data_IF_346149831085
#
_entry.id   IF_346149831085
#
_cell.length_a   1.000
_cell.length_b   1.000
_cell.length_c   1.000
_cell.angle_alpha   90.00
_cell.angle_beta   90.00
_cell.angle_gamma   90.00
#
_symmetry.space_group_name_H-M   'P 1'
#
loop_
_entity.id
_entity.type
_entity.pdbx_description
1 polymer ?
#
# COMPACT_ATOMS: atom_id res chain seq x y z
N UNK A 1 9.19 13.06 4.59
CA UNK A 1 9.89 11.90 3.33
C UNK A 1 10.28 12.47 2.13
N UNK A 2 11.51 11.37 1.81
CA UNK A 2 12.63 11.91 1.02
C UNK A 2 12.19 12.03 -0.69
N UNK A 3 12.37 12.77 -1.70
CA UNK A 3 12.30 12.89 -2.63
C UNK A 3 11.81 11.71 -3.72
N UNK A 4 12.35 10.85 -3.59
CA UNK A 4 11.94 9.52 -4.30
C UNK A 4 11.13 8.96 -4.24
N UNK A 5 10.60 8.69 -2.53
CA UNK A 5 9.13 8.49 -2.13
C UNK A 5 8.10 8.97 -2.51
N UNK A 6 8.40 10.20 -2.55
CA UNK A 6 7.21 11.91 -2.89
C UNK A 6 6.96 11.16 -4.56
N UNK A 7 8.51 11.12 -5.11
CA UNK A 7 7.77 10.74 -6.67
C UNK A 7 6.87 9.98 -6.99
N UNK A 8 7.43 8.50 -6.58
CA UNK A 8 7.02 7.54 -6.21
C UNK A 8 5.31 7.45 -6.34
N UNK A 9 4.84 8.08 -4.84
CA UNK A 9 3.48 8.51 -4.45
C UNK A 9 3.04 9.22 -5.21
N UNK A 10 3.23 10.29 -5.75
CA UNK A 10 2.81 11.22 -6.05
C UNK A 10 2.81 11.38 -7.71
N UNK A 11 3.83 11.08 -8.28
CA UNK A 11 3.55 10.84 -9.43
C UNK A 11 3.74 8.66 -10.30
N UNK A 12 4.41 8.09 -9.78
CA UNK A 12 4.26 7.29 -10.25
C UNK A 12 3.37 5.89 -10.00
N UNK A 13 2.44 6.35 -8.95
CA UNK A 13 1.69 5.26 -8.71
C UNK A 13 0.35 6.11 -9.58
N UNK A 14 0.38 7.17 -9.39
CA UNK A 14 -1.01 7.76 -9.97
C UNK A 14 -0.95 7.30 -11.97
N UNK A 15 0.06 7.86 -12.05
CA UNK A 15 0.55 7.08 -13.93
C UNK A 15 0.29 5.41 -14.18
N UNK A 16 0.57 4.48 -12.95
CA UNK A 16 0.43 3.19 -13.46
C UNK A 16 -1.35 3.05 -12.62
N UNK A 17 -1.67 3.88 -12.02
CA UNK A 17 -3.45 4.01 -12.25
C UNK A 17 -4.20 3.47 -13.44
N UNK A 18 -3.72 5.64 -13.84
CA UNK A 18 -4.10 5.78 -14.90
C UNK A 18 -4.13 5.11 -16.16
N UNK A 19 -2.82 4.32 -16.09
CA UNK A 19 -2.70 3.34 -17.19
C UNK A 19 -3.72 1.59 -16.79
N UNK A 20 -3.59 1.97 -15.95
CA UNK A 20 -4.30 0.05 -15.82
C UNK A 20 -6.34 0.39 -16.39
N UNK A 21 -6.74 1.39 -15.80
CA UNK A 21 -7.71 1.98 -15.69
C UNK A 21 -8.09 2.34 -17.40
N UNK A 22 -6.98 2.60 -18.04
CA UNK A 22 -7.34 3.03 -19.65
C UNK A 22 -8.39 2.03 -20.47
N UNK A 23 -9.01 3.14 -20.83
CA UNK A 23 -10.29 2.08 -21.70
C UNK A 23 -11.30 1.40 -20.92
N UNK A 24 -11.45 1.51 -19.56
CA UNK A 24 -12.08 1.20 -18.33
C UNK A 24 -13.18 1.76 -17.53
N UNK A 25 -12.31 3.02 -17.32
CA UNK A 25 -13.19 4.13 -16.86
C UNK A 25 -13.33 5.27 -17.31
N UNK A 26 -13.93 6.14 -17.15
CA UNK A 26 -13.42 7.67 -17.77
C UNK A 26 -13.45 8.34 -16.07
N UNK A 27 -12.04 8.30 -15.63
CA UNK A 27 -11.46 8.94 -14.28
C UNK A 27 -12.26 10.47 -14.18
N UNK A 28 -12.52 11.07 -14.91
CA UNK A 28 -13.00 12.72 -15.23
C UNK A 28 -14.77 12.57 -15.08
N UNK A 29 -15.16 11.67 -15.31
CA UNK A 29 -16.51 11.27 -13.89
C UNK A 29 -16.45 10.71 -13.43
N UNK A 30 -15.12 10.10 -12.64
CA UNK A 30 -15.49 9.20 -11.62
C UNK A 30 -15.28 9.59 -10.24
N UNK A 31 -15.93 9.25 -9.20
CA UNK A 31 -15.53 9.03 -7.41
C UNK A 31 -14.34 7.96 -7.68
N UNK A 32 -13.46 8.11 -6.71
CA UNK A 32 -12.11 6.74 -6.48
C UNK A 32 -12.36 7.20 -4.77
N UNK A 33 -12.15 6.16 -4.30
CA UNK A 33 -12.03 6.07 -2.88
C UNK A 33 -10.51 5.40 -2.64
N UNK A 34 -9.83 6.45 -2.23
CA UNK A 34 -8.12 6.01 -1.97
C UNK A 34 -8.44 5.14 -0.70
N UNK A 35 -8.26 3.69 -0.26
CA UNK A 35 -8.48 2.98 0.77
C UNK A 35 -6.63 3.08 1.35
N UNK A 36 -6.44 3.83 2.26
CA UNK A 36 -5.21 3.51 3.50
C UNK A 36 -4.04 4.62 2.42
N UNK A 37 -4.98 5.45 2.63
CA UNK A 37 -4.59 7.30 1.73
C UNK A 37 -3.35 7.58 2.50
N UNK A 38 -2.82 7.73 4.02
CA UNK A 38 -1.86 7.82 4.73
C UNK A 38 -1.68 9.02 4.85
N UNK A 39 -0.66 9.48 4.42
CA UNK A 39 0.01 11.10 4.14
C UNK A 39 -1.24 12.12 3.17
N UNK A 40 -1.78 11.38 2.14
CA UNK A 40 -2.60 11.69 1.06
C UNK A 40 -2.06 12.47 -0.63
N UNK A 41 -0.86 12.79 0.27
CA UNK A 41 0.52 12.65 -0.99
C UNK A 41 -0.49 12.08 -2.28
N UNK A 42 -0.57 10.76 -2.67
CA UNK A 42 -0.99 9.57 -3.27
C UNK A 42 -2.49 10.11 -3.86
N UNK A 43 -3.49 10.63 -3.32
CA UNK A 43 -4.34 10.83 -3.45
C UNK A 43 -4.44 12.10 -4.05
N UNK A 44 -3.82 13.03 -3.84
CA UNK A 44 -3.69 14.21 -4.61
C UNK A 44 -2.84 14.15 -5.70
N UNK A 45 -1.83 12.73 -6.33
CA UNK A 45 -1.11 12.75 -7.14
C UNK A 45 -2.69 12.21 -8.09
N UNK A 46 -3.22 11.24 -7.86
CA UNK A 46 -4.44 11.22 -8.42
C UNK A 46 -5.29 12.20 -8.70
N UNK A 47 -5.71 13.36 -7.91
CA UNK A 47 -6.38 14.19 -8.67
C UNK A 47 -5.63 14.71 -9.79
N UNK A 48 -4.41 14.84 -9.29
CA UNK A 48 -3.67 15.99 -10.60
C UNK A 48 -3.37 15.62 -11.66
N UNK A 49 -2.68 14.20 -11.57
CA UNK A 49 -2.69 13.23 -12.80
C UNK A 49 -3.45 12.35 -13.58
N UNK A 50 -4.54 11.76 -12.68
CA UNK A 50 -5.71 11.08 -13.29
C UNK A 50 -6.83 12.28 -13.93
N UNK A 51 -6.97 13.33 -13.18
CA UNK A 51 -7.92 14.43 -13.58
C UNK A 51 -9.51 14.05 -12.53
N UNK A 52 -9.81 12.94 -11.53
CA UNK A 52 -10.60 12.22 -10.95
C UNK A 52 -11.52 13.51 -10.71
N UNK A 53 -13.09 13.03 -11.11
CA UNK A 53 -14.07 13.72 -10.82
C UNK A 53 -14.34 14.14 -8.93
N UNK A 54 -14.18 13.50 -8.58
CA UNK A 54 -14.12 13.16 -6.91
C UNK A 54 -12.85 12.19 -6.18
N UNK A 55 -12.52 12.35 -5.40
CA UNK A 55 -11.49 11.67 -4.26
C UNK A 55 -11.50 11.42 -2.91
N UNK A 56 -11.90 10.48 -1.97
CA UNK A 56 -12.22 10.50 -0.90
C UNK A 56 -11.08 9.81 -0.55
N UNK A 57 -10.11 10.32 0.49
CA UNK A 57 -9.45 9.48 0.63
C UNK A 57 -9.13 8.41 2.64
N UNK A 58 -9.33 7.85 2.70
CA UNK A 58 -9.67 6.72 4.12
C UNK A 58 -8.62 6.27 4.51
N UNK A 59 -8.21 6.64 5.84
CA UNK A 59 -6.96 5.62 6.82
C UNK A 59 -7.78 5.66 7.95
N UNK A 60 -7.16 4.57 8.95
CA UNK A 60 -7.27 4.19 10.28
C UNK A 60 -6.08 5.79 10.94
N UNK A 61 -5.52 6.07 10.37
CA UNK A 61 -4.47 7.31 10.98
C UNK A 61 -4.83 8.63 10.23
N UNK A 62 -4.48 9.72 11.18
CA UNK A 62 -4.96 10.89 10.69
C UNK A 62 -3.64 11.82 9.87
N UNK A 63 -2.87 10.92 9.01
CA UNK A 63 -1.61 11.85 8.49
C UNK A 63 -1.87 13.07 7.79
N UNK A 64 -3.13 12.36 7.11
CA UNK A 64 -3.28 13.38 5.88
C UNK A 64 -3.49 15.26 6.17
N UNK A 65 -3.88 15.16 7.79
CA UNK A 65 -3.91 16.35 8.39
C UNK A 65 -2.60 17.42 8.32
N UNK A 66 -1.53 16.09 8.06
CA UNK A 66 -0.23 17.40 7.24
C UNK A 66 0.17 17.52 6.39
N UNK A 67 -1.12 16.79 5.30
CA UNK A 67 -0.67 16.76 3.67
C UNK A 67 -0.25 18.20 2.90
N UNK A 68 -1.07 19.75 3.47
CA UNK A 68 -0.05 20.91 3.11
C UNK A 68 0.95 21.09 3.45
N UNK A 69 1.59 20.49 4.68
CA UNK A 69 2.90 20.51 5.19
C UNK A 69 4.30 19.75 4.41
N UNK A 70 3.86 18.60 4.08
CA UNK A 70 4.58 17.24 2.94
C UNK A 70 5.01 18.03 1.95
N UNK A 71 3.64 18.45 1.30
CA UNK A 71 3.91 19.02 0.17
C UNK A 71 4.67 20.26 -0.13
N UNK A 72 4.83 21.38 1.17
CA UNK A 72 5.18 22.75 1.05
C UNK A 72 6.89 22.50 0.09
N UNK A 73 6.91 23.36 -0.66
CA UNK A 73 8.44 23.39 -1.37
C UNK A 73 8.71 22.66 -2.49
N UNK A 74 7.81 21.94 -2.25
CA UNK A 74 7.58 20.85 -3.57
C UNK A 74 6.42 21.20 -4.67
N UNK A 75 5.51 21.53 -4.33
CA UNK A 75 4.39 21.49 -5.30
C UNK A 75 3.41 23.29 -4.43
N UNK A 76 3.02 24.00 -5.59
CA UNK A 76 2.44 25.03 -5.43
C UNK A 76 0.92 25.23 -4.88
N UNK A 77 0.68 24.27 -3.60
CA UNK A 77 -0.46 24.50 -3.16
C UNK A 77 -0.54 25.41 -2.10
N UNK A 78 -1.74 26.37 -2.21
CA UNK A 78 -1.64 27.36 -0.60
C UNK A 78 -3.40 26.36 0.00
N UNK A 79 -3.99 26.34 -0.78
CA UNK A 79 -5.71 25.00 -0.41
C UNK A 79 -5.34 23.38 -1.13
N UNK A 80 -6.03 22.76 -0.52
CA UNK A 80 -6.08 21.41 -0.86
C UNK A 80 -7.09 21.57 -2.26
N UNK A 81 -7.20 21.16 -3.28
CA UNK A 81 -8.21 20.88 -4.16
C UNK A 81 -9.77 21.01 -3.62
N UNK A 82 -10.58 21.15 -3.73
CA UNK A 82 -12.18 20.69 -3.28
C UNK A 82 -12.93 19.60 -3.52
N UNK A 83 -12.36 18.86 -4.78
CA UNK A 83 -13.03 17.38 -5.00
C UNK A 83 -11.73 16.58 -4.42
N UNK A 84 -11.07 16.36 -3.30
CA UNK A 84 -10.33 15.95 -2.43
C UNK A 84 -10.68 16.07 -0.93
N UNK A 85 -10.90 14.82 -0.53
CA UNK A 85 -11.56 14.71 0.88
C UNK A 85 -10.89 13.34 1.44
N UNK A 86 -10.79 14.19 2.87
CA UNK A 86 -10.50 13.01 4.22
C UNK A 86 -11.67 12.91 4.53
N UNK A 87 -11.31 11.15 5.03
CA UNK A 87 -12.22 10.67 6.66
C UNK A 87 -11.61 9.61 7.14
N UNK A 88 -11.15 9.92 8.19
CA UNK A 88 -11.19 8.97 9.19
C UNK A 88 -11.86 7.49 9.32
N UNK A 89 -11.16 6.45 9.59
CA UNK A 89 -12.25 5.46 9.76
C UNK A 89 -11.62 4.35 10.71
N UNK A 90 -12.23 3.32 11.53
CA UNK A 90 -11.74 2.45 12.94
C UNK A 90 -11.02 1.18 11.77
N UNK A 91 -10.52 0.16 12.13
CA UNK A 91 -9.79 -0.50 11.73
C UNK A 91 -10.92 -1.83 10.86
N UNK A 92 -12.18 -2.05 11.95
CA UNK A 92 -13.27 -2.46 11.32
C UNK A 92 -14.80 -1.71 10.97
N UNK A 93 -14.87 -0.71 11.10
CA UNK A 93 -15.53 0.47 10.00
C UNK A 93 -16.40 -0.49 9.11
N UNK A 94 -17.78 -1.03 8.79
CA UNK A 94 -17.93 -1.05 7.57
C UNK A 94 -18.15 -0.16 6.42
N UNK A 95 -17.02 0.14 5.58
CA UNK A 95 -17.25 1.00 4.63
C UNK A 95 -18.52 1.14 3.68
N UNK A 96 -19.11 0.31 3.49
CA UNK A 96 -20.14 0.12 3.22
C UNK A 96 -21.40 0.95 3.31
N UNK A 97 -21.47 0.96 4.51
CA UNK A 97 -22.41 1.34 5.53
C UNK A 97 -21.85 3.26 5.39
N UNK A 98 -20.76 3.28 5.81
CA UNK A 98 -19.79 5.06 5.82
C UNK A 98 -20.01 5.34 4.49
N UNK A 99 -20.24 4.78 3.74
CA UNK A 99 -20.39 5.93 2.12
C UNK A 99 -21.79 5.35 1.61
N UNK A 100 -22.52 4.37 2.36
CA UNK A 100 -23.94 4.30 1.53
C UNK A 100 -24.53 5.43 0.45
N UNK A 101 -24.34 6.45 1.09
CA UNK A 101 -25.12 7.93 0.09
C UNK A 101 -24.02 8.08 -0.82
N UNK A 102 -22.98 7.32 -1.35
CA UNK A 102 -22.03 7.77 -1.95
C UNK A 102 -22.11 6.31 -3.55
N UNK A 103 -21.69 7.26 -4.77
CA UNK A 103 -21.34 6.20 -5.59
C UNK A 103 -19.89 6.18 -5.83
N UNK A 104 -19.58 4.83 -6.07
CA UNK A 104 -17.59 4.91 -5.71
C UNK A 104 -18.09 3.68 -7.23
N UNK A 105 -17.02 4.62 -7.83
CA UNK A 105 -16.55 3.94 -9.35
C UNK A 105 -15.62 2.79 -8.91
N UNK A 106 -14.63 3.29 -8.52
CA UNK A 106 -13.59 2.58 -7.97
C UNK A 106 -13.33 2.66 -6.74
N UNK A 107 -12.58 2.05 -6.12
CA UNK A 107 -12.01 1.53 -4.95
C UNK A 107 -9.96 1.70 -5.66
N UNK A 108 -8.98 2.60 -5.01
CA UNK A 108 -7.74 2.52 -5.22
C UNK A 108 -7.23 2.09 -4.02
N UNK A 109 -6.14 1.11 -3.78
CA UNK A 109 -5.53 0.43 -3.23
C UNK A 109 -3.77 0.14 -3.15
N UNK A 110 -3.18 1.09 -2.24
CA UNK A 110 -1.33 0.73 -2.39
C UNK A 110 -0.96 0.96 -1.66
N UNK A 111 0.02 -0.55 -1.58
CA UNK A 111 0.66 -0.76 -0.15
C UNK A 111 -0.25 -0.64 0.90
N UNK A 112 -1.28 -0.87 1.11
CA UNK A 112 -1.90 -1.38 2.09
C UNK A 112 -1.97 -2.41 2.69
N UNK A 113 -2.35 -3.30 1.97
CA UNK A 113 -3.22 -5.00 2.20
C UNK A 113 -2.29 -5.51 3.43
N UNK A 114 -1.01 -5.70 2.96
CA UNK A 114 0.28 -6.07 3.83
C UNK A 114 0.45 -5.74 5.53
N UNK A 115 -0.33 -4.37 5.44
CA UNK A 115 -0.74 -3.76 7.05
C UNK A 115 -1.94 -4.11 7.63
N UNK A 116 -3.01 -4.20 6.54
CA UNK A 116 -4.16 -4.56 7.41
C UNK A 116 -4.30 -6.45 8.40
N UNK A 117 -4.64 -5.85 9.28
CA UNK A 117 -4.63 -7.00 10.06
C UNK A 117 -5.18 -7.82 9.47
N UNK A 118 -3.93 -9.69 10.04
CA UNK A 118 -4.55 -10.90 9.00
C UNK A 118 -6.13 -11.47 9.43
N UNK A 119 -6.76 -10.96 10.88
CA UNK A 119 -7.84 -11.11 10.84
C UNK A 119 -8.96 -10.30 10.29
N UNK A 120 -8.55 -9.14 9.85
CA UNK A 120 -9.44 -8.05 9.14
C UNK A 120 -9.91 -8.24 7.31
N UNK A 121 -8.55 -9.25 7.29
CA UNK A 121 -8.41 -9.05 5.70
C UNK A 121 -9.88 -9.64 5.21
N UNK A 122 -10.63 -10.52 5.07
CA UNK A 122 -11.42 -11.24 5.08
C UNK A 122 -12.71 -10.38 5.00
N UNK A 123 -12.74 -9.81 5.81
CA UNK A 123 -13.77 -8.06 6.16
C UNK A 123 -12.99 -6.70 5.18
N UNK A 124 -11.83 -6.68 5.43
CA UNK A 124 -11.61 -5.67 4.22
C UNK A 124 -12.29 -5.87 3.01
N UNK A 125 -12.05 -7.25 2.59
CA UNK A 125 -12.28 -7.32 1.14
C UNK A 125 -13.61 -7.22 0.71
N UNK A 126 -14.51 -7.76 1.69
CA UNK A 126 -16.08 -7.54 1.40
C UNK A 126 -16.32 -6.39 1.83
N UNK A 127 -15.92 -5.86 2.52
CA UNK A 127 -16.30 -4.11 2.33
C UNK A 127 -16.04 -3.66 1.34
N UNK A 128 -14.78 -3.55 0.69
CA UNK A 128 -14.54 -2.73 -0.46
C UNK A 128 -15.30 -3.65 -1.49
N UNK A 129 -15.93 -4.64 -2.04
CA UNK A 129 -17.00 -5.68 -2.89
C UNK A 129 -18.23 -4.92 -2.76
N UNK A 130 -18.61 -4.70 -1.30
CA UNK A 130 -20.16 -3.84 -1.06
C UNK A 130 -20.28 -2.16 -1.77
N UNK A 131 -18.61 -1.86 -1.05
CA UNK A 131 -18.58 -0.08 -1.43
C UNK A 131 -18.87 -0.30 -2.79
N UNK A 132 -18.02 -0.88 -3.37
CA UNK A 132 -17.88 -0.49 -4.91
C UNK A 132 -19.46 -0.84 -6.18
N UNK A 133 -20.09 0.80 -6.37
CA UNK A 133 -20.85 0.28 -7.47
C UNK A 133 -21.42 -1.24 -8.19
N UNK A 134 -22.11 -1.36 -9.17
CA UNK A 134 -21.74 -2.37 -9.81
C UNK A 134 -21.54 -1.86 -11.89
N UNK A 135 -20.31 -2.90 -12.00
CA UNK A 135 -19.54 -2.33 -13.06
C UNK A 135 -18.75 -1.76 -12.79
N UNK A 136 -18.07 -0.91 -11.21
CA UNK A 136 -17.10 -0.72 -10.97
C UNK A 136 -15.74 -1.06 -10.01
N UNK A 137 -15.14 -0.67 -10.37
CA UNK A 137 -13.45 -1.30 -10.05
C UNK A 137 -12.98 -1.10 -8.65
N UNK A 138 -12.21 -2.14 -8.09
CA UNK A 138 -11.00 -2.53 -7.07
C UNK A 138 -9.58 -2.26 -7.85
N UNK A 139 -8.48 -1.35 -7.87
CA UNK A 139 -7.57 -1.75 -7.67
C UNK A 139 -6.87 -1.84 -6.62
N UNK A 140 -5.44 -2.95 -6.40
CA UNK A 140 -5.17 -3.26 -5.31
C UNK A 140 -3.84 -3.79 -5.65
N UNK A 141 -2.82 -3.12 -5.52
CA UNK A 141 -1.53 -3.11 -4.99
C UNK A 141 -0.87 -3.31 -3.65
N UNK A 142 0.00 -5.15 -3.73
CA UNK A 142 1.00 -4.62 -2.26
C UNK A 142 2.75 -4.85 -2.75
N UNK A 143 3.09 -4.00 -2.44
CA UNK A 143 4.98 -4.19 -2.35
C UNK A 143 5.10 -3.71 -1.25
N UNK A 144 6.27 -4.44 -0.28
CA UNK A 144 6.66 -6.01 -0.79
C UNK A 144 5.57 -6.43 0.00
N UNK A 145 5.79 -7.99 -0.82
CA UNK A 145 4.91 -9.63 0.00
C UNK A 145 6.39 -9.85 0.89
N UNK A 146 5.21 -10.18 2.70
CA UNK A 146 5.87 -10.55 3.26
C UNK A 146 6.97 -11.75 3.21
N UNK A 147 6.72 -12.35 1.84
CA UNK A 147 7.98 -13.58 2.14
C UNK A 147 8.93 -13.32 0.87
N UNK A 148 8.72 -11.69 0.05
CA UNK A 148 9.75 -11.95 -0.80
C UNK A 148 11.07 -11.68 -0.10
N UNK A 149 11.92 -11.06 -1.14
CA UNK A 149 13.45 -10.80 -0.84
C UNK A 149 13.48 -9.84 0.51
N UNK A 150 12.45 -8.84 -0.04
CA UNK A 150 12.42 -7.69 1.43
C UNK A 150 11.57 -7.24 1.74
N UNK A 151 10.89 -8.52 1.92
CA UNK A 151 9.34 -8.46 2.39
C UNK A 151 9.26 -8.36 3.84
N UNK A 152 10.41 -7.80 4.85
CA UNK A 152 10.22 -7.11 6.15
C UNK A 152 10.23 -5.77 6.06
N UNK A 153 10.59 -4.71 4.70
CA UNK A 153 10.47 -3.49 4.93
C UNK A 153 11.86 -2.77 5.36
N UNK A 154 12.72 -3.66 5.66
CA UNK A 154 14.29 -3.29 6.30
C UNK A 154 15.02 -2.87 5.55
N UNK A 155 14.69 -3.35 4.38
CA UNK A 155 16.23 -3.26 3.44
C UNK A 155 17.10 -2.01 3.45
N UNK A 156 16.77 -0.95 3.93
CA UNK A 156 17.56 0.15 4.58
C UNK A 156 18.13 -0.11 5.31
N UNK A 157 18.05 -0.71 6.78
CA UNK A 157 19.04 -1.10 7.53
C UNK A 157 19.61 -2.64 7.25
N UNK A 158 18.78 -3.43 7.24
CA UNK A 158 19.44 -4.94 6.86
C UNK A 158 19.21 -5.44 5.51
N UNK A 159 19.96 -4.80 4.46
CA UNK A 159 20.34 -4.97 2.84
C UNK A 159 20.42 -6.51 2.63
N UNK A 160 20.30 -7.62 3.47
CA UNK A 160 20.32 -8.95 3.45
C UNK A 160 19.28 -9.67 2.91
N UNK A 161 18.99 -10.29 1.61
CA UNK A 161 17.51 -10.75 1.09
C UNK A 161 16.96 -11.77 2.00
N UNK A 162 15.51 -11.90 2.14
CA UNK A 162 14.80 -12.88 3.45
C UNK A 162 15.37 -12.85 4.70
N UNK A 163 16.35 -11.61 5.16
CA UNK A 163 16.95 -11.94 7.03
C UNK A 163 15.68 -12.51 7.30
N UNK A 164 14.81 -11.74 7.56
CA UNK A 164 13.37 -11.80 8.18
C UNK A 164 12.93 -13.42 8.11
N UNK A 165 13.44 -14.01 7.18
CA UNK A 165 12.63 -15.72 7.14
C UNK A 165 14.14 -16.65 7.70
N UNK A 166 15.28 -15.92 7.68
CA UNK A 166 16.56 -16.83 8.19
C UNK A 166 16.86 -16.64 8.79
N UNK A 167 16.61 -15.52 9.87
CA UNK A 167 17.14 -15.02 11.16
C UNK A 167 15.60 -15.53 12.30
N UNK A 168 16.14 -16.03 13.63
CA UNK A 168 15.38 -15.79 14.67
C UNK A 168 14.44 -14.42 15.10
N UNK A 169 13.50 -14.49 15.60
CA UNK A 169 12.86 -12.88 15.20
C UNK A 169 13.54 -12.62 16.42
N UNK A 170 14.17 -12.75 18.09
CA UNK A 170 14.62 -11.92 18.85
C UNK A 170 16.04 -11.51 18.21
N UNK A 171 16.86 -12.56 16.94
CA UNK A 171 18.05 -11.93 16.61
C UNK A 171 17.79 -10.91 15.66
N UNK A 172 16.76 -11.29 15.03
CA UNK A 172 16.56 -10.27 13.92
C UNK A 172 15.93 -9.07 14.72
N UNK A 173 15.70 -8.80 15.61
CA UNK A 173 14.96 -7.56 16.07
C UNK A 173 16.31 -6.74 16.80
N UNK A 174 17.29 -7.23 17.34
CA UNK A 174 18.52 -7.51 17.87
C UNK A 174 19.75 -6.61 16.65
N UNK A 175 19.37 -6.96 15.52
CA UNK A 175 20.27 -6.44 14.31
C UNK A 175 19.51 -4.96 13.89
N UNK A 176 18.27 -5.26 14.02
CA UNK A 176 17.54 -3.62 13.78
C UNK A 176 17.92 -2.81 14.71
N UNK A 177 17.65 -2.76 16.03
CA UNK A 177 18.17 -1.97 17.16
C UNK A 177 19.57 -2.12 16.98
N UNK A 178 20.66 -2.53 16.68
CA UNK A 178 21.97 -2.42 16.62
C UNK A 178 22.99 -1.88 15.29
N UNK A 179 21.82 -1.20 14.15
CA UNK A 179 22.10 -1.24 12.50
C UNK A 179 22.43 0.08 13.36
N UNK A 180 23.55 0.71 12.15
CA UNK A 180 24.12 2.02 11.88
C UNK A 180 23.60 3.04 10.93
N UNK A 181 23.82 4.10 11.56
CA UNK A 181 23.34 4.71 9.96
C UNK A 181 24.25 4.61 8.94
N UNK A 182 23.91 4.62 7.81
CA UNK A 182 24.06 4.93 6.31
C UNK A 182 23.80 6.16 5.94
N UNK A 183 24.51 5.88 4.67
CA UNK A 183 23.89 7.18 3.78
C UNK A 183 22.90 7.90 3.71
N UNK A 184 21.90 6.66 3.84
CA UNK A 184 20.45 7.62 3.85
C UNK A 184 20.04 8.46 4.90
N UNK A 185 20.82 8.02 6.31
CA UNK A 185 20.31 8.54 7.51
C UNK A 185 21.55 8.76 7.75
N UNK A 186 22.42 10.03 7.34
CA UNK A 186 23.81 10.28 7.66
C UNK A 186 23.73 11.67 8.61
N UNK A 187 22.63 12.34 8.09
CA UNK A 187 22.04 13.63 8.50
C UNK A 187 21.41 13.46 9.91
N UNK A 188 20.56 12.64 9.99
CA UNK A 188 19.83 12.18 11.12
C UNK A 188 20.73 12.33 12.82
N UNK A 189 19.90 13.22 13.74
CA UNK A 189 20.14 12.86 14.81
C UNK A 189 20.03 11.43 15.60
N UNK A 190 21.23 10.93 16.27
CA UNK A 190 21.40 9.63 17.07
C UNK A 190 19.85 9.73 17.33
N UNK A 191 19.09 9.94 18.37
CA UNK A 191 17.96 10.24 18.47
C UNK A 191 16.63 10.21 17.61
N UNK A 192 16.99 10.69 16.59
CA UNK A 192 15.92 10.50 15.29
C UNK A 192 16.37 9.11 14.69
N UNK A 193 17.59 8.53 15.04
CA UNK A 193 17.42 7.25 14.21
C UNK A 193 17.10 6.06 15.01
N UNK A 194 17.30 6.52 16.45
CA UNK A 194 16.69 5.67 17.00
C UNK A 194 15.46 5.40 17.18
N UNK A 195 14.66 6.62 16.88
CA UNK A 195 13.01 6.45 16.47
C UNK A 195 12.70 6.13 15.30
N UNK A 196 13.20 6.12 14.21
CA UNK A 196 13.56 5.79 12.90
C UNK A 196 13.47 4.06 12.96
N UNK A 197 14.59 3.45 13.96
CA UNK A 197 14.46 1.69 14.36
C UNK A 197 12.96 1.50 14.81
N UNK A 198 12.89 2.33 15.64
CA UNK A 198 11.73 1.53 16.66
C UNK A 198 10.51 1.66 15.42
N UNK A 199 10.49 2.64 14.59
CA UNK A 199 9.62 3.05 14.19
C UNK A 199 9.21 1.99 13.26
N UNK A 200 10.59 1.33 12.35
CA UNK A 200 10.75 0.29 11.31
C UNK A 200 10.40 -1.24 12.13
N UNK A 201 10.58 -1.88 13.08
CA UNK A 201 10.13 -2.64 14.08
C UNK A 201 8.59 -3.01 14.24
N UNK A 202 8.03 -1.41 14.98
CA UNK A 202 6.67 -1.68 14.76
C UNK A 202 6.11 -1.84 13.86
N UNK A 203 5.93 -1.37 12.59
CA UNK A 203 5.87 -1.25 10.96
C UNK A 203 5.72 -3.12 11.03
N UNK A 204 7.05 -3.87 10.99
CA UNK A 204 7.44 -5.09 10.92
C UNK A 204 6.61 -5.93 11.50
N UNK A 205 6.32 -5.93 13.17
CA UNK A 205 5.71 -6.39 13.92
C UNK A 205 4.02 -6.92 13.03
N UNK A 206 3.51 -5.75 12.69
CA UNK A 206 2.28 -5.63 12.30
C UNK A 206 2.28 -6.33 10.95
N UNK A 207 3.09 -6.63 10.10
CA UNK A 207 2.51 -6.88 8.64
C UNK A 207 2.07 -8.21 8.64
N UNK A 208 0.92 -8.78 7.91
CA UNK A 208 0.60 -9.89 7.80
C UNK A 208 1.34 -10.54 6.17
N UNK A 209 0.62 -11.86 6.73
CA UNK A 209 1.79 -12.81 5.60
C UNK A 209 0.61 -13.41 4.24
N UNK A 210 0.22 -12.20 3.99
CA UNK A 210 -0.45 -12.57 2.67
C UNK A 210 -0.05 -12.77 1.44
N UNK A 211 0.32 -14.08 0.98
CA UNK A 211 0.97 -14.41 -0.31
C UNK A 211 0.16 -13.81 -1.53
N UNK A 212 0.56 -13.20 -2.84
CA UNK A 212 -0.18 -13.00 -3.86
C UNK A 212 -1.62 -14.13 -4.23
N UNK A 213 -1.60 -15.12 -4.36
CA UNK A 213 -2.33 -16.30 -4.40
C UNK A 213 -3.68 -16.13 -3.38
N UNK A 214 -3.32 -15.73 -2.07
CA UNK A 214 -4.27 -16.09 -1.35
C UNK A 214 -4.56 -14.40 -1.21
N UNK A 215 -4.01 -13.43 -1.75
CA UNK A 215 -5.03 -12.08 -2.14
C UNK A 215 -5.60 -12.50 -3.13
N UNK A 216 -5.62 -12.94 -4.30
CA UNK A 216 -6.14 -13.30 -5.16
C UNK A 216 -7.34 -13.86 -4.74
N UNK A 217 -7.46 -15.14 -4.01
CA UNK A 217 -8.80 -16.11 -3.32
C UNK A 217 -9.41 -15.03 -2.59
N UNK A 218 -8.99 -14.22 -1.89
CA UNK A 218 -9.61 -13.26 -1.04
C UNK A 218 -10.68 -12.43 -1.79
N UNK A 219 -9.99 -11.53 -2.74
CA UNK A 219 -10.88 -10.71 -3.54
C UNK A 219 -11.84 -11.49 -4.40
N UNK A 220 -11.52 -12.72 -5.05
CA UNK A 220 -12.35 -13.49 -5.93
C UNK A 220 -13.63 -14.37 -5.31
N UNK A 221 -13.25 -14.39 -3.59
CA UNK A 221 -14.14 -15.09 -2.77
C UNK A 221 -15.29 -13.95 -2.67
N UNK A 222 -15.50 -12.70 -3.04
CA UNK A 222 -16.24 -11.68 -2.77
C UNK A 222 -17.36 -11.33 -3.45
N UNK A 223 -16.96 -12.15 -4.95
CA UNK A 223 -17.96 -11.70 -5.95
C UNK A 223 -17.35 -11.13 -6.72
N UNK A 224 -16.06 -10.75 -6.86
CA UNK A 224 -15.30 -9.45 -7.62
C UNK A 224 -14.74 -10.81 -9.03
N UNK A 225 -15.01 -10.10 -10.17
CA UNK A 225 -14.31 -10.80 -11.47
C UNK A 225 -13.06 -9.94 -11.63
N UNK A 226 -11.76 -10.85 -11.35
CA UNK A 226 -9.99 -10.72 -11.90
C UNK A 226 -10.37 -9.99 -13.13
N UNK A 227 -9.72 -9.09 -13.51
CA UNK A 227 -9.75 -8.33 -15.37
C UNK A 227 -8.14 -8.38 -15.77
N UNK A 228 -7.41 -7.76 -14.50
CA UNK A 228 -5.39 -7.68 -14.60
C UNK A 228 -5.21 -8.04 -13.47
N UNK A 229 -4.11 -9.17 -13.91
CA UNK A 229 -3.09 -8.71 -13.07
C UNK A 229 -1.45 -9.00 -13.27
N UNK A 230 -0.50 -8.19 -12.77
CA UNK A 230 1.03 -8.56 -12.98
C UNK A 230 1.32 -8.51 -11.64
N UNK A 231 2.65 -9.55 -11.67
CA UNK A 231 3.38 -9.97 -10.66
C UNK A 231 5.15 -8.95 -10.83
N UNK A 232 5.83 -8.42 -9.96
CA UNK A 232 6.87 -8.23 -10.24
C UNK A 232 7.91 -9.37 -9.01
N UNK A 233 8.74 -9.41 -9.88
CA UNK A 233 9.90 -10.57 -9.54
C UNK A 233 10.81 -10.27 -9.06
N UNK A 234 11.89 -10.75 -8.04
CA UNK A 234 12.72 -10.49 -7.16
C UNK A 234 13.91 -11.03 -8.02
N UNK A 235 15.03 -9.97 -8.68
CA UNK A 235 16.54 -11.01 -9.08
C UNK A 235 17.35 -11.64 -8.04
N UNK A 236 16.66 -11.63 -7.12
CA UNK A 236 17.58 -12.61 -5.90
C UNK A 236 17.20 -14.01 -6.18
N UNK A 237 18.12 -14.98 -5.77
CA UNK A 237 18.03 -16.37 -5.41
C UNK A 237 17.59 -16.95 -4.06
N UNK A 238 16.40 -17.41 -4.04
CA UNK A 238 16.08 -18.19 -2.47
C UNK A 238 16.90 -18.56 -2.00
N UNK A 239 17.76 -18.65 -0.82
CA UNK A 239 18.33 -19.78 0.31
C UNK A 239 17.45 -20.87 -0.26
N UNK A 240 18.20 -22.20 -0.33
CA UNK A 240 17.73 -23.54 -0.43
C UNK A 240 17.13 -23.81 0.71
N UNK A 241 17.81 -23.64 1.49
CA UNK A 241 16.68 -23.58 3.10
C UNK A 241 15.17 -23.36 3.27
N UNK A 242 15.58 -22.04 2.42
CA UNK A 242 13.60 -21.38 2.54
C UNK A 242 13.09 -22.34 1.28
N UNK A 243 13.56 -22.17 0.07
CA UNK A 243 12.88 -23.36 -1.14
C UNK A 243 12.61 -24.76 -0.48
N UNK A 244 13.08 -25.04 0.65
CA UNK A 244 12.67 -26.68 1.14
C UNK A 244 11.05 -26.36 2.16
N UNK A 245 11.03 -25.08 2.23
CA UNK A 245 9.71 -24.92 2.97
C UNK A 245 8.67 -24.23 2.42
N UNK A 246 8.75 -23.41 1.69
CA UNK A 246 8.33 -22.36 0.53
C UNK A 246 8.10 -22.90 -0.63
N UNK A 247 7.30 -22.42 -1.39
CA UNK A 247 7.73 -22.52 -2.69
C UNK A 247 7.93 -21.16 -3.54
N UNK A 248 9.12 -21.53 -4.55
CA UNK A 248 9.83 -20.68 -5.19
C UNK A 248 9.05 -19.15 -5.67
N UNK A 249 7.95 -19.61 -5.94
CA UNK A 249 6.75 -18.29 -6.88
C UNK A 249 6.39 -17.50 -5.45
N UNK A 250 6.34 -18.17 -3.95
CA UNK A 250 5.86 -17.30 -2.73
C UNK A 250 7.20 -16.50 -2.57
N UNK A 251 8.33 -17.08 -2.77
CA UNK A 251 9.40 -16.20 -2.27
C UNK A 251 9.79 -15.33 -3.24
N UNK A 252 9.91 -15.53 -4.56
CA UNK A 252 10.56 -14.34 -5.75
C UNK A 252 9.40 -13.53 -5.98
N UNK A 253 8.30 -13.72 -5.76
CA UNK A 253 6.95 -12.48 -5.47
C UNK A 253 7.24 -11.85 -4.82
N UNK A 254 7.74 -10.31 -5.76
CA UNK A 254 7.86 -9.14 -4.53
C UNK A 254 6.53 -8.25 -4.41
N UNK A 255 5.85 -8.43 -5.43
CA UNK A 255 5.05 -6.86 -5.75
C UNK A 255 3.47 -8.02 -6.61
N UNK A 256 2.20 -7.75 -6.14
CA UNK A 256 1.27 -8.04 -6.89
C UNK A 256 0.27 -6.85 -7.58
N UNK A 257 0.05 -6.91 -8.23
CA UNK A 257 -0.81 -5.75 -8.71
C UNK A 257 -2.16 -6.82 -9.50
N UNK A 258 -3.40 -6.18 -8.37
CA UNK A 258 -4.65 -6.73 -9.25
C UNK A 258 -5.88 -5.47 -9.85
N UNK A 259 -6.42 -5.63 -10.81
CA UNK A 259 -7.73 -5.09 -11.09
C UNK A 259 -8.87 -5.63 -10.93
N UNK A 260 -9.70 -5.92 -10.38
CA UNK A 260 -10.90 -6.30 -9.95
C UNK A 260 -12.11 -5.45 -10.67
N UNK A 261 -12.96 -6.21 -10.79
CA UNK A 261 -14.47 -5.44 -11.65
C UNK A 261 -15.60 -6.17 -10.96
N UNK A 262 -16.70 -5.05 -10.03
CA UNK A 262 -17.88 -5.86 -9.71
C UNK A 262 -18.88 -6.46 -10.74
N UNK A 263 -19.63 -7.37 -10.96
CA UNK A 263 -20.53 -7.40 -11.80
C UNK A 263 -22.14 -6.76 -11.74
#
# INVERSE_FOLDING_TARGET
>A
MDNNTFDARYNLAPKAFRHWMDGKLDLTQSTILDFGTDTGVMALGLIQHCKVKRLIGVDINENHKNLLLEIRGRLNFSTLPENLLFKHIEPDEPLSQTFADEIIDCIFSWSVFEHVNQNLLPTAAREIAKTIRSGGYAFIQIAPLYYSAFGSHMDMLIPQPWSHLTTQLNLYQNQILQAKKNTLYAEETDENFEKIKESFWSVFATLNKITANELLDLFLGTGLNLIRQHRTKTAHIPPSELTAIYHEDVLTTEQIVCLFQKN
#
